data_IF_888290661763
#
_entry.id   IF_888290661763
#
_cell.length_a   1.000
_cell.length_b   1.000
_cell.length_c   1.000
_cell.angle_alpha   90.00
_cell.angle_beta   90.00
_cell.angle_gamma   90.00
#
_symmetry.space_group_name_H-M   'P 1'
#
loop_
_entity.id
_entity.type
_entity.pdbx_description
1 polymer ?
#
# COMPACT_ATOMS: atom_id res chain seq x y z
N UNK A 1 29.39 -8.50 -12.38
CA UNK A 1 29.23 -7.49 -11.67
C UNK A 1 27.75 -7.19 -11.09
N UNK A 2 27.65 -7.59 -10.11
CA UNK A 2 26.35 -7.33 -9.46
C UNK A 2 25.61 -6.29 -9.16
N UNK A 3 25.58 -5.26 -9.78
CA UNK A 3 25.08 -3.92 -9.38
C UNK A 3 24.03 -3.80 -8.89
N UNK A 4 23.82 -3.47 -7.04
CA UNK A 4 23.16 -4.10 -6.12
C UNK A 4 22.43 -2.99 -6.13
N UNK A 5 21.82 -1.78 -7.01
CA UNK A 5 20.88 -0.83 -6.83
C UNK A 5 18.99 -1.32 -7.10
N UNK A 6 18.75 -0.53 -6.16
CA UNK A 6 17.30 -0.72 -6.41
C UNK A 6 16.78 0.82 -6.56
N UNK A 7 15.74 0.66 -7.16
CA UNK A 7 14.09 1.69 -7.37
C UNK A 7 13.39 2.05 -6.64
N UNK A 8 13.03 2.96 -5.65
CA UNK A 8 11.83 2.91 -4.45
C UNK A 8 11.92 4.33 -4.89
N UNK A 9 10.01 4.67 -5.56
CA UNK A 9 9.56 5.86 -5.35
C UNK A 9 10.32 6.60 -6.31
N UNK A 10 10.83 6.34 -7.37
CA UNK A 10 11.68 7.02 -8.58
C UNK A 10 13.06 7.18 -7.71
N UNK A 11 13.66 6.99 -6.86
CA UNK A 11 15.04 7.28 -6.29
C UNK A 11 15.80 5.70 -6.67
N UNK A 12 16.87 6.01 -7.17
CA UNK A 12 17.63 4.67 -7.15
C UNK A 12 18.49 4.80 -5.74
N UNK A 13 18.78 3.50 -5.40
CA UNK A 13 20.13 3.56 -3.90
C UNK A 13 20.55 2.10 -4.51
N UNK A 14 22.02 2.86 -3.56
CA UNK A 14 23.10 1.52 -4.01
C UNK A 14 23.25 0.93 -2.96
N UNK A 15 23.03 -0.57 -2.48
CA UNK A 15 23.08 -1.52 -1.42
C UNK A 15 24.44 -1.98 -0.88
N UNK A 16 25.05 -1.27 -2.02
CA UNK A 16 26.64 -1.68 -1.26
C UNK A 16 27.45 -0.24 -0.46
N UNK A 17 26.59 0.71 -0.64
CA UNK A 17 26.73 1.69 0.23
C UNK A 17 25.97 1.82 1.07
N UNK A 18 26.18 1.76 2.93
CA UNK A 18 25.40 1.22 3.77
C UNK A 18 24.60 2.50 4.56
N UNK A 19 24.73 3.66 4.15
CA UNK A 19 23.97 4.88 4.33
C UNK A 19 23.10 4.81 3.23
N UNK A 20 23.30 4.27 2.07
CA UNK A 20 22.09 4.37 0.94
C UNK A 20 21.24 3.51 1.23
N UNK A 21 21.30 2.50 1.87
CA UNK A 21 21.21 0.43 2.06
C UNK A 21 20.31 0.99 3.15
N UNK A 22 20.45 1.92 4.10
CA UNK A 22 19.62 2.16 5.32
C UNK A 22 18.55 3.52 4.98
N UNK A 23 18.45 4.39 4.02
CA UNK A 23 17.95 5.41 3.23
C UNK A 23 16.84 4.68 2.14
N UNK A 24 17.58 3.38 1.67
CA UNK A 24 16.84 2.61 0.72
C UNK A 24 15.42 1.60 1.88
N UNK A 25 15.80 1.36 2.69
CA UNK A 25 14.75 0.44 3.72
C UNK A 25 14.04 1.36 4.63
N UNK A 26 14.08 2.54 4.81
CA UNK A 26 13.22 3.46 5.50
C UNK A 26 12.57 4.29 3.93
N UNK A 27 12.87 4.00 2.73
CA UNK A 27 11.81 4.66 1.83
C UNK A 27 11.10 3.57 1.18
N UNK A 28 11.20 2.05 1.52
CA UNK A 28 10.28 0.76 1.46
C UNK A 28 9.66 0.98 2.41
N UNK A 29 10.11 1.51 3.31
CA UNK A 29 9.32 0.97 4.74
C UNK A 29 8.05 2.20 4.90
N UNK A 30 8.01 3.29 4.76
CA UNK A 30 7.47 4.58 4.13
C UNK A 30 6.54 4.01 3.10
N UNK A 31 6.64 3.64 1.92
CA UNK A 31 6.05 3.17 0.83
C UNK A 31 5.31 2.39 1.14
N UNK A 32 5.54 1.34 2.13
CA UNK A 32 4.66 0.02 2.76
C UNK A 32 3.69 1.09 3.38
N UNK A 33 3.96 1.52 4.18
CA UNK A 33 2.87 2.13 5.02
C UNK A 33 1.99 2.58 4.61
N UNK A 34 2.18 4.02 3.42
CA UNK A 34 1.49 4.66 2.50
C UNK A 34 0.28 3.74 1.95
N UNK A 35 0.91 2.17 1.20
CA UNK A 35 0.14 1.30 0.54
C UNK A 35 -0.46 0.55 1.41
N UNK A 36 -0.87 0.24 2.61
CA UNK A 36 -1.56 -0.24 3.85
C UNK A 36 -2.53 1.00 4.36
N UNK A 37 -2.21 2.00 4.77
CA UNK A 37 -3.39 3.20 5.26
C UNK A 37 -4.46 3.62 3.64
N UNK A 38 -3.59 3.34 2.28
CA UNK A 38 -4.69 3.03 1.31
C UNK A 38 -5.42 1.95 1.66
N UNK A 39 -4.89 1.12 1.35
CA UNK A 39 -5.55 -0.55 1.30
C UNK A 39 -7.06 -0.91 3.04
N UNK A 40 -6.42 -0.33 4.13
CA UNK A 40 -7.22 -0.45 4.94
C UNK A 40 -8.72 0.70 5.15
N UNK A 41 -8.09 2.21 4.19
CA UNK A 41 -9.10 2.77 4.22
C UNK A 41 -10.12 2.17 2.93
N UNK A 42 -9.37 1.89 2.08
CA UNK A 42 -10.68 1.28 1.01
C UNK A 42 -11.38 -0.26 1.57
N UNK A 43 -10.48 -0.97 2.72
CA UNK A 43 -11.36 -1.95 3.23
C UNK A 43 -12.40 -1.25 4.25
N UNK A 44 -12.12 -0.67 4.76
CA UNK A 44 -13.39 0.47 5.72
C UNK A 44 -14.44 0.80 4.95
N UNK A 45 -14.24 1.74 3.57
CA UNK A 45 -15.48 2.43 3.23
C UNK A 45 -16.09 0.98 2.41
N UNK A 46 -15.62 -0.45 2.26
CA UNK A 46 -16.38 -1.72 1.45
C UNK A 46 -17.28 -2.17 2.80
N UNK A 47 -16.81 -2.13 4.06
CA UNK A 47 -17.51 -2.75 5.13
C UNK A 47 -18.51 -1.81 5.73
N UNK A 48 -18.91 -0.48 5.53
CA UNK A 48 -19.60 0.58 5.28
C UNK A 48 -20.99 1.11 4.13
N UNK A 49 -20.63 0.07 3.02
CA UNK A 49 -21.93 0.10 2.46
C UNK A 49 -22.99 -0.99 3.52
N UNK A 50 -24.29 -0.33 3.88
CA UNK A 50 -25.54 -0.55 4.02
C UNK A 50 -25.97 -1.46 3.38
N UNK A 51 -25.84 -2.73 3.67
CA UNK A 51 -27.40 -3.73 3.28
C UNK A 51 -28.47 -3.54 3.60
N UNK A 52 -28.94 -2.29 3.41
CA UNK A 52 -30.37 -1.86 3.67
C UNK A 52 -30.86 -0.81 2.60
N UNK A 53 -30.92 -1.69 1.29
CA UNK A 53 -32.36 -1.29 1.09
C UNK A 53 -32.97 -2.73 -0.30
N UNK A 54 -33.34 -3.49 0.47
CA UNK A 54 -35.05 -3.91 -0.60
C UNK A 54 -36.00 -4.19 0.61
N UNK A 55 -36.47 -3.52 1.27
CA UNK A 55 -37.75 -4.20 1.46
C UNK A 55 -39.00 -4.29 0.21
N UNK A 56 -39.47 -5.85 0.26
CA UNK A 56 -40.53 -6.56 0.05
C UNK A 56 -41.64 -5.26 -1.22
N UNK A 57 -41.95 -6.15 -2.60
CA UNK A 57 -43.17 -6.60 -2.21
C UNK A 57 -43.69 -7.44 -3.66
N UNK A 58 -44.33 -8.28 -2.77
CA UNK A 58 -45.19 -9.62 -4.08
C UNK A 58 -44.73 -10.94 -3.66
N UNK A 59 -45.62 -11.35 -3.16
CA UNK A 59 -47.75 -11.61 -3.61
C UNK A 59 -47.49 -12.74 -4.90
N UNK A 60 -47.62 -14.18 -4.86
CA UNK A 60 -47.73 -14.98 -5.31
C UNK A 60 -47.86 -16.28 -4.94
#
# INVERSE_FOLDING_TARGET
MDDKRIEIDGVTFNLEDPEEKRAAVRAWLEAKSRARSQTEAAADEKAKAPENQEKDPGGG
#
